data_IF_589170859546
#
_entry.id   IF_589170859546
#
_cell.length_a   1.000
_cell.length_b   1.000
_cell.length_c   1.000
_cell.angle_alpha   90.00
_cell.angle_beta   90.00
_cell.angle_gamma   90.00
#
_symmetry.space_group_name_H-M   'P 1'
#
loop_
_entity.id
_entity.type
_entity.pdbx_description
1 polymer ?
#
# COMPACT_ATOMS: atom_id res chain seq x y z
N UNK A 1 -17.03 -49.67 44.96
CA UNK A 1 -15.57 -49.03 44.53
C UNK A 1 -15.33 -47.50 44.82
N UNK A 2 -14.80 -47.05 45.21
CA UNK A 2 -14.51 -45.49 46.04
C UNK A 2 -13.84 -44.88 44.77
N UNK A 3 -14.48 -43.75 44.69
CA UNK A 3 -13.35 -43.19 43.59
C UNK A 3 -12.77 -42.15 44.19
N UNK A 4 -11.37 -42.52 43.22
CA UNK A 4 -10.00 -42.65 43.28
C UNK A 4 -9.88 -40.77 43.49
N UNK A 5 -8.98 -39.87 43.81
CA UNK A 5 -8.54 -39.14 44.58
C UNK A 5 -8.27 -37.93 43.52
N UNK A 6 -9.08 -36.62 43.48
CA UNK A 6 -8.39 -35.74 42.30
C UNK A 6 -6.93 -35.65 42.93
N UNK A 7 -6.29 -36.12 41.56
CA UNK A 7 -4.76 -35.36 41.27
C UNK A 7 -4.68 -33.87 41.73
N UNK A 8 -4.10 -33.13 41.95
CA UNK A 8 -3.19 -32.04 42.14
C UNK A 8 -3.46 -31.53 40.09
N UNK A 9 -4.19 -30.52 40.06
CA UNK A 9 -4.32 -29.49 38.83
C UNK A 9 -2.90 -28.94 38.37
N UNK A 10 -2.38 -29.84 38.01
CA UNK A 10 -1.34 -28.78 37.50
C UNK A 10 -1.30 -27.30 36.40
N UNK A 11 -1.06 -26.59 37.63
CA UNK A 11 -0.92 -24.36 37.43
C UNK A 11 -1.75 -24.47 35.87
N UNK A 12 -2.35 -24.12 35.83
CA UNK A 12 -2.95 -23.29 34.58
C UNK A 12 -1.25 -22.15 34.21
N UNK A 13 -0.65 -22.47 33.50
CA UNK A 13 0.52 -22.42 33.14
C UNK A 13 0.16 -21.06 31.94
N UNK A 14 -0.38 -19.53 32.43
CA UNK A 14 -0.40 -18.50 31.92
C UNK A 14 1.02 -17.92 31.45
N UNK A 15 1.32 -18.04 29.92
CA UNK A 15 2.61 -18.01 29.61
C UNK A 15 3.55 -16.23 29.88
N UNK A 16 2.58 -15.46 30.46
CA UNK A 16 2.74 -14.23 30.77
C UNK A 16 3.76 -13.93 32.13
N UNK A 17 5.28 -14.16 31.77
CA UNK A 17 5.53 -13.36 33.03
C UNK A 17 5.51 -12.57 33.39
N UNK A 18 5.13 -11.75 34.42
CA UNK A 18 4.93 -10.68 34.77
C UNK A 18 6.09 -9.82 34.76
N UNK A 19 5.79 -8.58 34.73
CA UNK A 19 7.33 -7.90 34.88
C UNK A 19 7.95 -7.44 36.09
N UNK A 20 9.51 -7.88 35.72
CA UNK A 20 10.09 -7.66 36.97
C UNK A 20 9.95 -6.35 38.52
N UNK A 21 9.59 -6.44 39.49
CA UNK A 21 9.40 -5.78 40.04
C UNK A 21 10.29 -4.28 40.29
N UNK A 22 11.39 -4.62 39.74
CA UNK A 22 12.42 -3.31 39.54
C UNK A 22 12.28 -2.66 38.45
N UNK A 23 11.41 -3.30 37.29
CA UNK A 23 10.91 -2.76 35.70
C UNK A 23 9.99 -1.47 36.24
N UNK A 24 9.03 -2.74 36.62
CA UNK A 24 7.81 -1.87 37.58
C UNK A 24 7.95 -0.38 37.99
N UNK A 25 8.62 -0.43 39.15
CA UNK A 25 9.18 1.10 39.85
C UNK A 25 9.61 1.92 38.88
N UNK A 26 10.39 1.45 37.78
CA UNK A 26 11.18 2.64 36.82
C UNK A 26 9.68 3.10 36.27
N UNK A 27 8.92 2.72 35.55
CA UNK A 27 7.81 2.74 34.78
C UNK A 27 7.31 3.61 35.80
N UNK A 28 6.84 3.36 36.94
CA UNK A 28 6.24 4.57 37.86
C UNK A 28 6.86 6.09 38.05
N UNK A 29 7.81 5.48 38.73
CA UNK A 29 8.75 7.11 38.48
C UNK A 29 8.85 7.60 37.51
N UNK A 30 9.01 7.06 36.35
CA UNK A 30 9.31 7.83 34.97
C UNK A 30 7.51 8.33 34.98
N UNK A 31 6.88 7.70 34.57
CA UNK A 31 5.34 7.99 35.04
C UNK A 31 4.84 9.27 35.87
N UNK A 32 4.98 9.04 36.95
CA UNK A 32 5.31 10.58 38.07
C UNK A 32 6.12 11.58 37.63
N UNK A 33 7.39 11.53 37.28
CA UNK A 33 8.18 12.96 36.34
C UNK A 33 7.60 13.37 35.25
N UNK A 34 6.31 12.93 34.48
CA UNK A 34 5.78 13.61 33.79
C UNK A 34 6.10 13.12 32.47
N UNK A 35 6.59 11.80 32.13
CA UNK A 35 6.91 11.18 30.95
C UNK A 35 5.58 10.48 30.17
N UNK A 36 4.99 10.50 28.88
CA UNK A 36 4.55 10.31 28.38
C UNK A 36 4.47 8.72 28.26
N UNK A 37 3.14 7.84 28.75
CA UNK A 37 3.33 6.34 28.87
C UNK A 37 3.74 5.39 27.17
N UNK A 38 3.24 6.45 26.37
CA UNK A 38 4.09 5.72 25.01
C UNK A 38 5.42 5.85 25.11
N UNK A 39 6.13 6.79 25.15
CA UNK A 39 7.66 7.15 25.29
C UNK A 39 8.54 6.08 25.99
N UNK A 40 7.64 5.94 27.04
CA UNK A 40 8.18 4.85 28.37
C UNK A 40 8.04 3.53 28.13
N UNK A 41 7.14 3.48 26.96
CA UNK A 41 6.76 2.17 26.28
C UNK A 41 7.88 1.48 25.37
N UNK A 42 8.64 2.59 24.51
CA UNK A 42 9.41 2.41 23.71
C UNK A 42 10.84 2.68 24.16
N UNK A 43 11.21 3.60 24.87
CA UNK A 43 12.67 3.15 25.37
C UNK A 43 12.63 2.39 26.14
N UNK A 44 11.67 1.46 26.58
CA UNK A 44 12.05 0.40 28.01
C UNK A 44 11.66 -1.10 27.07
N UNK A 45 11.52 -0.67 25.87
CA UNK A 45 11.12 -1.89 24.99
C UNK A 45 9.87 -2.96 25.38
N UNK A 46 9.05 -2.27 26.64
CA UNK A 46 7.96 -3.22 27.00
C UNK A 46 6.92 -3.92 26.24
N UNK A 47 6.68 -3.47 24.54
CA UNK A 47 5.75 -3.74 23.81
C UNK A 47 6.10 -3.25 22.30
N UNK A 48 6.39 -4.11 21.69
CA UNK A 48 7.02 -3.90 20.12
C UNK A 48 5.49 -3.90 19.61
N UNK A 49 5.48 -2.68 18.59
CA UNK A 49 3.75 -2.49 17.78
C UNK A 49 3.38 -3.73 17.16
N UNK A 50 2.00 -4.24 17.47
CA UNK A 50 1.81 -5.30 17.03
C UNK A 50 1.87 -5.57 15.28
N UNK A 51 2.76 -6.14 15.01
CA UNK A 51 2.90 -6.36 13.34
C UNK A 51 1.84 -7.26 13.19
N UNK A 52 0.64 -6.50 12.08
CA UNK A 52 -0.42 -7.26 11.49
C UNK A 52 0.20 -8.67 11.31
N UNK A 53 -1.11 -9.27 10.50
CA UNK A 53 -1.09 -10.07 9.33
C UNK A 53 -0.44 -9.72 8.62
N UNK A 54 1.15 -11.04 8.00
CA UNK A 54 1.52 -10.57 6.93
C UNK A 54 0.97 -10.47 5.63
N UNK A 55 1.83 -10.11 4.57
CA UNK A 55 0.80 -9.54 3.48
C UNK A 55 0.81 -11.60 2.82
N UNK A 56 0.22 -11.99 2.27
CA UNK A 56 0.30 -12.92 1.15
C UNK A 56 1.27 -13.21 0.15
N UNK A 57 1.41 -11.88 -0.44
CA UNK A 57 2.30 -12.05 -1.23
C UNK A 57 3.90 -11.47 -0.56
N UNK A 58 4.77 -11.90 -1.14
CA UNK A 58 6.18 -11.97 -0.67
C UNK A 58 6.54 -10.94 -1.26
N UNK A 59 7.35 -10.05 -1.61
CA UNK A 59 8.18 -8.81 -1.79
C UNK A 59 8.82 -9.66 -3.18
N UNK A 60 9.70 -10.27 -2.94
CA UNK A 60 9.58 -11.23 -4.45
C UNK A 60 8.43 -11.34 -5.42
N UNK A 61 7.64 -11.97 -5.02
CA UNK A 61 6.66 -12.43 -5.84
C UNK A 61 5.62 -10.97 -5.97
N UNK A 62 5.40 -9.72 -5.68
CA UNK A 62 5.47 -8.54 -5.92
C UNK A 62 6.02 -8.20 -7.12
N UNK A 63 7.68 -8.16 -6.88
CA UNK A 63 8.74 -7.73 -7.68
C UNK A 63 8.50 -8.66 -9.10
N UNK A 64 7.75 -10.01 -8.87
CA UNK A 64 7.83 -10.93 -10.02
C UNK A 64 6.43 -10.50 -11.38
N UNK A 65 5.70 -9.76 -10.48
CA UNK A 65 4.30 -9.76 -10.89
C UNK A 65 4.53 -8.25 -12.16
N UNK A 66 5.50 -7.65 -11.10
CA UNK A 66 5.93 -5.86 -11.82
C UNK A 66 6.60 -6.54 -13.31
N UNK A 67 7.79 -7.31 -13.31
CA UNK A 67 8.43 -7.90 -14.27
C UNK A 67 7.40 -8.37 -15.68
N UNK A 68 6.88 -8.98 -14.95
CA UNK A 68 5.87 -10.13 -16.06
C UNK A 68 5.09 -8.77 -17.07
N UNK A 69 4.18 -7.71 -15.97
CA UNK A 69 3.98 -6.13 -16.60
C UNK A 69 4.55 -5.86 -17.50
N UNK A 70 5.52 -5.07 -17.23
CA UNK A 70 7.11 -4.49 -17.96
C UNK A 70 7.14 -5.40 -19.27
N UNK A 71 6.76 -6.52 -19.18
CA UNK A 71 7.08 -7.48 -20.30
C UNK A 71 5.62 -7.47 -21.53
N UNK A 72 4.56 -7.35 -20.98
CA UNK A 72 3.37 -8.04 -21.41
C UNK A 72 2.58 -6.79 -20.73
N UNK A 73 2.43 -5.55 -21.33
CA UNK A 73 1.60 -4.84 -20.24
C UNK A 73 0.29 -5.29 -19.92
N UNK A 74 -0.39 -5.79 -21.77
CA UNK A 74 -1.82 -6.21 -21.54
C UNK A 74 -2.02 -7.37 -20.69
N UNK A 75 -1.27 -8.04 -19.79
CA UNK A 75 -1.52 -9.24 -19.56
C UNK A 75 -2.98 -9.35 -18.28
N UNK A 76 -3.83 -9.89 -18.32
CA UNK A 76 -5.10 -10.39 -17.21
C UNK A 76 -4.75 -10.54 -16.29
N UNK A 77 -5.30 -10.08 -14.61
CA UNK A 77 -4.68 -10.19 -13.96
C UNK A 77 -5.32 -11.62 -13.25
N UNK A 78 -5.98 -11.65 -13.83
CA UNK A 78 -6.28 -13.41 -13.84
C UNK A 78 -5.07 -14.62 -14.23
N UNK A 79 -4.30 -14.23 -15.06
CA UNK A 79 -3.37 -14.49 -15.79
C UNK A 79 -2.26 -15.01 -15.02
N UNK A 80 -2.30 -13.54 -14.27
CA UNK A 80 -0.86 -13.33 -13.77
C UNK A 80 -1.10 -14.37 -12.21
N UNK A 81 -2.12 -14.43 -11.71
CA UNK A 81 -2.76 -15.09 -10.37
C UNK A 81 -2.32 -16.95 -11.13
N UNK A 82 -2.60 -17.46 -12.32
CA UNK A 82 -2.77 -18.53 -12.86
C UNK A 82 -0.77 -18.76 -12.66
N UNK A 83 -0.31 -17.84 -13.56
CA UNK A 83 1.72 -17.91 -13.59
C UNK A 83 1.94 -17.99 -12.06
N UNK A 84 1.69 -17.27 -11.28
CA UNK A 84 2.18 -17.21 -9.46
C UNK A 84 2.01 -18.71 -8.57
N UNK A 85 0.86 -19.63 -9.43
CA UNK A 85 0.04 -21.03 -9.03
C UNK A 85 0.20 -20.98 -7.53
N UNK A 86 -0.16 -19.67 -6.93
CA UNK A 86 -0.63 -19.38 -5.48
C UNK A 86 -2.28 -18.73 -5.40
N UNK A 87 -2.74 -19.19 -4.23
CA UNK A 87 -4.38 -18.88 -4.43
C UNK A 87 -4.55 -16.97 -3.99
N UNK A 88 -4.03 -16.31 -4.41
CA UNK A 88 -4.05 -15.07 -4.79
C UNK A 88 -5.50 -14.78 -5.31
N UNK A 89 -6.03 -14.00 -4.69
CA UNK A 89 -7.23 -12.90 -5.31
C UNK A 89 -6.76 -11.84 -6.21
N UNK A 90 -7.47 -12.31 -7.30
CA UNK A 90 -7.53 -10.98 -7.78
C UNK A 90 -7.52 -9.86 -7.84
N UNK A 91 -8.04 -9.16 -6.70
CA UNK A 91 -8.20 -8.25 -5.93
C UNK A 91 -7.12 -7.64 -5.05
N UNK A 92 -6.37 -8.26 -4.65
CA UNK A 92 -5.02 -8.28 -4.13
C UNK A 92 -4.31 -7.95 -4.88
N UNK A 93 -3.88 -8.73 -6.26
CA UNK A 93 -2.75 -8.21 -7.43
C UNK A 93 -3.39 -6.96 -7.61
N UNK A 94 -4.62 -6.45 -7.78
CA UNK A 94 -4.86 -5.17 -8.67
C UNK A 94 -4.76 -3.86 -7.46
N UNK A 95 -5.04 -4.33 -6.17
CA UNK A 95 -4.57 -3.59 -4.94
C UNK A 95 -3.10 -3.24 -5.07
N UNK A 96 -2.08 -4.30 -5.04
CA UNK A 96 -0.09 -4.23 -4.89
C UNK A 96 -0.54 -3.20 -6.99
N UNK A 97 -1.24 -3.66 -7.46
CA UNK A 97 -0.57 -2.78 -8.68
C UNK A 97 -0.88 -1.52 -8.55
N UNK A 98 -2.38 -1.04 -8.04
CA UNK A 98 -1.89 0.43 -7.60
C UNK A 98 -1.35 1.22 -6.63
N UNK A 99 -0.96 0.91 -5.92
CA UNK A 99 -0.37 0.90 -4.88
C UNK A 99 1.41 1.19 -5.58
N UNK A 100 1.78 -0.01 -6.06
CA UNK A 100 2.95 0.42 -7.29
C UNK A 100 2.83 1.21 -8.51
N UNK A 101 1.47 1.98 -8.33
CA UNK A 101 1.70 3.26 -9.73
C UNK A 101 1.27 2.40 -11.16
N UNK A 102 0.72 1.35 -10.73
CA UNK A 102 -0.24 1.05 -12.31
C UNK A 102 -1.58 0.99 -11.72
N UNK A 103 -2.46 1.90 -12.80
CA UNK A 103 -3.73 2.33 -12.19
C UNK A 103 -4.15 3.17 -13.65
N UNK A 104 -5.48 3.20 -13.70
CA UNK A 104 -6.24 4.29 -14.73
C UNK A 104 -5.88 5.68 -13.85
N UNK A 105 -5.47 6.45 -14.75
CA UNK A 105 -5.19 7.82 -14.68
C UNK A 105 -6.34 8.51 -15.00
N UNK A 106 -7.22 9.67 -14.54
CA UNK A 106 -7.92 10.37 -14.50
C UNK A 106 -7.70 11.18 -16.25
N UNK A 107 -8.55 11.05 -17.04
CA UNK A 107 -8.31 11.86 -18.22
C UNK A 107 -8.59 13.10 -17.92
N UNK A 108 -7.45 13.68 -18.15
CA UNK A 108 -7.40 14.93 -18.35
C UNK A 108 -8.43 15.98 -18.54
N UNK A 109 -9.37 16.94 -18.43
CA UNK A 109 -10.18 17.97 -18.69
C UNK A 109 -10.11 18.56 -20.12
N UNK A 110 -10.73 18.62 -20.91
CA UNK A 110 -10.70 19.65 -22.73
C UNK A 110 -10.32 20.61 -21.69
N UNK A 111 -9.46 21.77 -21.80
CA UNK A 111 -9.23 23.37 -21.78
C UNK A 111 -10.18 23.99 -22.14
N UNK A 112 -10.79 24.50 -21.39
CA UNK A 112 -11.61 25.57 -21.26
C UNK A 112 -10.98 26.36 -22.48
N UNK A 113 -11.82 26.91 -23.43
CA UNK A 113 -12.20 27.51 -24.54
C UNK A 113 -11.99 29.42 -23.62
N UNK A 114 -10.60 29.90 -23.22
CA UNK A 114 -10.83 31.41 -23.00
C UNK A 114 -10.51 31.89 -24.15
N UNK A 115 -10.91 33.12 -23.86
CA UNK A 115 -11.16 34.65 -25.42
C UNK A 115 -9.96 34.62 -25.83
N UNK A 116 -8.56 34.31 -24.89
CA UNK A 116 -7.42 34.68 -25.09
C UNK A 116 -7.11 33.28 -26.20
N UNK A 117 -7.18 32.41 -25.71
CA UNK A 117 -7.32 30.93 -26.51
C UNK A 117 -7.97 30.66 -28.17
N UNK A 118 -9.20 31.34 -27.77
CA UNK A 118 -10.24 31.45 -28.99
C UNK A 118 -9.41 32.01 -29.98
N UNK A 119 -9.07 33.57 -29.67
CA UNK A 119 -8.46 34.54 -30.19
C UNK A 119 -7.53 34.09 -31.13
N UNK A 120 -6.05 33.15 -30.61
CA UNK A 120 -5.30 32.76 -30.72
C UNK A 120 -5.34 31.82 -32.12
N UNK A 121 -6.63 31.02 -32.10
CA UNK A 121 -7.16 29.43 -32.90
C UNK A 121 -7.38 30.81 -34.07
N UNK A 122 -8.27 31.59 -33.92
CA UNK A 122 -8.86 32.37 -34.87
C UNK A 122 -7.78 33.15 -35.97
N UNK A 123 -6.64 33.93 -34.96
CA UNK A 123 -6.00 34.58 -35.78
C UNK A 123 -4.95 33.62 -36.31
N UNK A 124 -4.53 32.26 -35.90
CA UNK A 124 -3.97 30.81 -36.70
C UNK A 124 -4.89 30.49 -37.70
N UNK A 125 -5.62 30.67 -37.63
CA UNK A 125 -6.85 29.84 -38.86
C UNK A 125 -7.14 31.17 -40.20
N UNK A 126 -7.32 32.00 -39.40
CA UNK A 126 -7.33 33.08 -40.50
C UNK A 126 -6.35 33.53 -41.51
N UNK A 127 -5.03 33.48 -40.91
CA UNK A 127 -3.90 33.81 -41.16
C UNK A 127 -3.66 32.13 -42.85
N UNK A 128 -3.92 31.65 -42.61
CA UNK A 128 -3.67 30.12 -43.10
C UNK A 128 -4.82 30.08 -43.70
N UNK A 129 -6.37 30.21 -43.86
CA UNK A 129 -7.14 30.37 -44.68
C UNK A 129 -7.65 30.00 -46.14
N UNK A 130 -6.53 30.94 -46.98
CA UNK A 130 -6.42 30.26 -48.48
C UNK A 130 -5.31 29.55 -48.57
N UNK A 131 -4.53 28.50 -47.49
CA UNK A 131 -3.55 27.77 -47.65
C UNK A 131 -3.57 26.17 -48.62
N UNK A 132 -2.94 26.49 -49.55
CA UNK A 132 -2.89 25.11 -50.51
C UNK A 132 -2.48 24.08 -49.57
N UNK A 133 -2.70 22.96 -50.35
CA UNK A 133 -2.15 21.45 -50.07
C UNK A 133 -0.64 21.40 -49.60
N UNK A 134 0.32 22.06 -50.58
CA UNK A 134 1.58 21.84 -51.05
C UNK A 134 2.30 22.88 -49.48
N UNK A 135 1.41 23.95 -48.99
CA UNK A 135 1.89 24.50 -47.99
C UNK A 135 1.28 23.86 -46.69
N UNK A 136 0.34 23.23 -46.58
CA UNK A 136 -0.25 22.27 -45.19
C UNK A 136 0.99 21.36 -45.04
N UNK A 137 1.37 20.66 -46.11
CA UNK A 137 2.17 19.58 -45.83
C UNK A 137 3.58 20.06 -45.46
N UNK A 138 3.67 20.96 -45.04
CA UNK A 138 5.05 21.33 -44.40
C UNK A 138 5.00 21.79 -43.09
N UNK A 139 3.65 21.78 -42.39
CA UNK A 139 3.28 21.81 -41.27
C UNK A 139 2.65 20.51 -40.72
N UNK A 140 2.19 19.65 -41.23
CA UNK A 140 1.67 18.16 -40.90
C UNK A 140 2.79 17.24 -40.76
#
# INVERSE_FOLDING_TARGET
MPRAPLRSTSSNRTNRKELEPFKRGIIVGRFLAGQKKADIQCEMNLLSPRIGRPDILSDAGKQYILLQIKRDPFIRTEDICKLLGMPISTRTVARMLKESGYGHWRAQKRPQLTEEIAKLRYEWAYMRKDWTYEQWSKII
#
